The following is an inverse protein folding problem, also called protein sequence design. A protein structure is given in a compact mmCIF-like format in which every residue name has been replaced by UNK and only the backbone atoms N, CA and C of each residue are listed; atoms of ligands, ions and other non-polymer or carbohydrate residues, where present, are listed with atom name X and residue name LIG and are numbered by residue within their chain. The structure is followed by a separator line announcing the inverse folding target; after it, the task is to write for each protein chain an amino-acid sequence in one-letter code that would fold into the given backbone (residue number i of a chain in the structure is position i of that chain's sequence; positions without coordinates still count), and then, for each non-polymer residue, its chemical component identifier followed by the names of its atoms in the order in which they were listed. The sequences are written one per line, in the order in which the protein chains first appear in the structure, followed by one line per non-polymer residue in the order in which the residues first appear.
data_IF_967150056091
#
_entry.id   IF_967150056091
#
_cell.length_a   1.000
_cell.length_b   1.000
_cell.length_c   1.000
_cell.angle_alpha   90.00
_cell.angle_beta   90.00
_cell.angle_gamma   90.00
#
_symmetry.space_group_name_H-M   'P 1'
#
loop_
_entity.id
_entity.type
_entity.pdbx_description
1 polymer ?
#
# COMPACT_ATOMS: atom_id res chain seq x y z
N UNK A 1 4.88 -26.46 -8.86
CA UNK A 1 3.59 -26.60 -8.71
C UNK A 1 4.16 -25.96 -7.65
N UNK A 2 4.32 -25.28 -6.31
CA UNK A 2 4.52 -24.52 -5.62
C UNK A 2 2.85 -24.36 -4.34
N UNK A 3 3.32 -25.85 -3.81
CA UNK A 3 2.29 -25.70 -2.43
C UNK A 3 2.25 -24.20 -1.70
N UNK A 4 1.67 -23.70 -1.76
CA UNK A 4 0.67 -21.97 -1.16
C UNK A 4 0.18 -22.97 -0.42
N UNK A 5 1.28 -22.90 1.05
CA UNK A 5 0.70 -23.45 2.33
C UNK A 5 -0.61 -22.32 2.91
N UNK A 6 -1.57 -23.05 3.15
CA UNK A 6 -2.66 -22.60 3.40
C UNK A 6 -2.99 -22.09 5.16
N UNK A 7 -1.65 -22.46 5.32
CA UNK A 7 -1.53 -22.03 7.37
C UNK A 7 -0.87 -20.61 7.81
N UNK A 8 -0.38 -20.20 6.50
CA UNK A 8 0.18 -19.15 6.75
C UNK A 8 -0.40 -17.86 6.57
N UNK A 9 -1.85 -17.73 5.70
CA UNK A 9 -2.49 -16.61 5.89
C UNK A 9 -3.36 -16.56 7.21
N UNK A 10 -3.30 -17.45 8.14
CA UNK A 10 -4.27 -17.14 9.51
C UNK A 10 -3.94 -16.21 10.47
N UNK A 11 -2.11 -16.40 10.52
CA UNK A 11 -1.71 -15.69 11.06
C UNK A 11 -0.76 -14.51 10.91
N UNK A 12 -1.01 -13.75 9.66
CA UNK A 12 -0.34 -12.38 9.92
C UNK A 12 -0.50 -11.73 10.33
N UNK A 13 -2.57 -11.14 11.25
CA UNK A 13 -2.57 -10.35 11.54
C UNK A 13 -1.78 -10.95 13.43
N UNK A 14 -1.86 -12.01 13.72
CA UNK A 14 -1.24 -12.38 15.35
C UNK A 14 0.26 -11.87 15.35
N UNK A 15 1.00 -11.77 14.43
CA UNK A 15 2.26 -11.75 14.14
C UNK A 15 2.56 -9.98 13.91
N UNK A 16 2.04 -9.19 14.84
CA UNK A 16 2.00 -7.62 14.26
C UNK A 16 3.58 -7.59 14.75
N UNK A 17 4.47 -6.88 14.02
CA UNK A 17 5.93 -6.65 14.81
C UNK A 17 5.43 -4.83 15.19
N UNK A 18 5.44 -4.23 16.41
CA UNK A 18 4.91 -3.21 17.03
C UNK A 18 5.49 -2.19 16.46
N UNK A 19 7.07 -1.70 15.84
CA UNK A 19 7.58 -0.88 15.55
C UNK A 19 7.96 -1.27 14.15
N UNK A 20 7.49 0.07 13.28
CA UNK A 20 7.55 -0.03 12.23
C UNK A 20 8.95 1.08 11.50
N UNK A 21 10.06 0.42 11.18
CA UNK A 21 10.98 1.30 10.91
C UNK A 21 10.94 1.64 9.23
N UNK A 22 11.79 3.00 8.94
CA UNK A 22 12.08 2.84 7.51
C UNK A 22 12.72 4.76 7.11
N UNK A 23 13.23 4.57 6.25
CA UNK A 23 14.28 6.01 5.88
C UNK A 23 13.91 6.60 4.59
N UNK A 24 13.75 7.70 4.73
CA UNK A 24 13.19 8.52 3.43
C UNK A 24 14.38 9.68 3.69
N UNK A 25 15.32 9.21 1.82
CA UNK A 25 16.52 10.29 1.71
C UNK A 25 16.18 10.90 0.42
N UNK A 26 16.83 12.32 0.15
CA UNK A 26 16.41 13.08 -0.65
C UNK A 26 17.51 12.71 -1.33
N UNK A 27 17.65 12.02 -3.21
CA UNK A 27 18.04 11.86 -4.02
C UNK A 27 18.66 13.46 -4.59
N UNK A 28 17.18 13.81 -5.93
CA UNK A 28 17.91 15.03 -6.56
C UNK A 28 16.11 16.14 -6.59
N UNK A 29 16.27 17.23 -6.76
CA UNK A 29 14.91 17.98 -6.81
C UNK A 29 14.10 17.66 -5.59
N UNK A 30 13.16 17.17 -6.11
CA UNK A 30 11.62 17.03 -5.17
C UNK A 30 11.75 15.33 -5.57
N UNK A 31 12.61 14.89 -5.69
CA UNK A 31 12.80 13.28 -5.75
C UNK A 31 13.45 12.76 -4.54
N UNK A 32 12.52 12.03 -3.90
CA UNK A 32 13.32 11.18 -2.83
C UNK A 32 13.22 9.49 -2.79
N UNK A 33 13.87 8.74 -2.01
CA UNK A 33 13.97 7.78 -2.40
C UNK A 33 13.81 6.79 -0.77
N UNK A 34 12.42 6.20 -0.25
CA UNK A 34 12.25 5.85 1.18
C UNK A 34 12.09 4.17 0.93
N UNK A 35 12.91 4.09 1.92
CA UNK A 35 13.74 2.27 2.05
C UNK A 35 12.91 1.81 3.40
N UNK A 36 12.10 0.92 3.42
CA UNK A 36 11.22 -0.18 4.38
C UNK A 36 12.38 -0.65 5.51
N UNK A 37 12.24 -0.97 6.46
CA UNK A 37 12.57 -1.79 6.91
C UNK A 37 12.93 -3.05 6.62
N UNK A 38 12.18 -3.24 5.91
CA UNK A 38 12.63 -4.77 5.09
C UNK A 38 13.49 -4.71 3.91
N UNK A 39 14.01 -3.48 3.86
CA UNK A 39 15.04 -3.49 2.71
C UNK A 39 14.26 -2.80 1.20
N UNK A 40 12.95 -2.98 0.63
CA UNK A 40 12.31 -2.55 0.28
C UNK A 40 12.33 -0.73 -0.10
N UNK A 41 13.07 -0.28 -1.78
CA UNK A 41 13.02 1.05 -1.71
C UNK A 41 11.76 1.43 -2.73
N UNK A 42 11.25 2.69 -2.36
CA UNK A 42 10.16 3.40 -3.14
C UNK A 42 11.32 4.76 -3.45
N UNK A 43 10.88 4.85 -4.77
CA UNK A 43 10.98 6.32 -5.74
C UNK A 43 9.64 7.65 -5.29
N UNK A 44 9.63 8.07 -4.43
CA UNK A 44 8.93 9.55 -4.83
C UNK A 44 9.32 10.63 -5.61
N UNK A 45 8.49 11.01 -6.30
CA UNK A 45 8.57 12.12 -7.03
C UNK A 45 7.40 12.98 -7.31
N UNK A 46 7.37 14.38 -7.42
CA UNK A 46 6.33 15.59 -7.19
C UNK A 46 5.77 15.19 -8.65
N UNK A 47 5.86 15.02 -9.55
CA UNK A 47 6.00 15.59 -11.47
C UNK A 47 5.65 13.90 -11.52
N UNK A 48 5.92 12.99 -10.59
CA UNK A 48 5.51 11.84 -11.47
C UNK A 48 5.94 11.11 -12.73
N UNK A 49 7.53 11.92 -13.03
CA UNK A 49 8.29 11.52 -13.96
C UNK A 49 9.06 10.23 -13.60
N UNK A 50 9.81 10.28 -13.08
CA UNK A 50 10.90 9.10 -12.22
C UNK A 50 10.19 7.97 -11.21
N UNK A 51 9.37 8.73 -10.31
CA UNK A 51 8.98 7.90 -9.24
C UNK A 51 7.48 7.79 -8.84
N UNK A 52 6.77 8.02 -7.82
CA UNK A 52 5.32 7.97 -8.06
C UNK A 52 4.81 9.09 -7.24
N UNK A 53 3.72 9.86 -6.94
CA UNK A 53 3.80 10.54 -6.62
C UNK A 53 3.57 10.15 -5.03
N UNK A 54 3.90 10.87 -3.76
CA UNK A 54 3.39 10.80 -2.37
C UNK A 54 2.32 10.15 -2.28
N UNK A 55 1.49 10.93 -2.95
CA UNK A 55 -0.74 10.55 -2.60
C UNK A 55 -0.70 9.34 -3.39
N UNK A 56 -0.18 9.22 -4.36
CA UNK A 56 -0.28 7.74 -5.11
C UNK A 56 -0.44 6.83 -4.15
N UNK A 57 0.47 6.88 -3.96
CA UNK A 57 0.84 5.70 -2.69
C UNK A 57 0.39 5.23 -1.38
N UNK A 58 -0.08 6.95 -1.02
CA UNK A 58 -1.00 6.60 0.16
C UNK A 58 -1.93 6.32 -0.38
N UNK A 59 -2.81 6.23 -1.12
CA UNK A 59 -4.70 5.89 -1.68
C UNK A 59 -3.92 4.34 -2.03
N UNK A 60 -2.90 3.94 -2.61
CA UNK A 60 -2.78 2.42 -2.75
C UNK A 60 -2.44 1.69 -1.57
N UNK A 61 -1.83 2.19 -0.62
CA UNK A 61 -1.82 1.69 0.78
C UNK A 61 -2.95 1.49 1.62
N UNK A 62 -3.83 2.33 1.46
CA UNK A 62 -5.19 3.05 2.16
C UNK A 62 -5.68 1.61 1.53
N UNK A 63 -5.80 1.51 0.42
CA UNK A 63 -6.97 0.24 -0.61
C UNK A 63 -6.04 -1.57 -0.18
N UNK A 64 -4.51 -1.18 -0.12
CA UNK A 64 -4.16 -2.19 0.37
C UNK A 64 -4.89 -3.09 1.44
N UNK A 65 -4.91 -2.41 2.52
CA UNK A 65 -5.53 -2.66 4.10
C UNK A 65 -6.43 -3.25 4.23
N UNK A 66 -7.61 -2.66 2.67
CA UNK A 66 -8.88 -2.62 2.64
C UNK A 66 -9.04 -4.61 2.20
N UNK A 67 -8.24 -4.28 0.93
CA UNK A 67 -7.91 -5.59 0.32
C UNK A 67 -7.45 -6.73 0.67
N UNK A 68 -6.81 -6.72 1.71
CA UNK A 68 -6.28 -7.90 2.20
C UNK A 68 -7.34 -8.30 3.77
N UNK A 69 -7.95 -7.25 3.96
CA UNK A 69 -9.08 -7.59 5.03
C UNK A 69 -10.37 -8.32 4.09
N UNK A 70 -11.15 -7.60 3.13
CA UNK A 70 -11.77 -8.31 2.26
C UNK A 70 -11.60 -9.59 1.49
N UNK A 71 -10.22 -9.91 1.22
CA UNK A 71 -9.70 -11.12 0.76
C UNK A 71 -9.64 -11.82 2.30
N UNK A 72 -8.94 -11.65 3.36
CA UNK A 72 -9.42 -12.45 4.29
C UNK A 72 -10.69 -13.17 5.03
N UNK A 73 -11.79 -11.99 4.68
CA UNK A 73 -13.12 -12.36 4.96
C UNK A 73 -13.79 -13.37 4.09
N UNK A 74 -13.76 -13.17 2.76
CA UNK A 74 -14.13 -14.00 2.24
C UNK A 74 -13.52 -15.47 2.09
N UNK A 75 -12.00 -15.52 2.45
CA UNK A 75 -11.62 -16.81 2.95
C UNK A 75 -12.38 -17.16 3.81
N UNK A 76 -12.48 -16.69 4.78
CA UNK A 76 -13.34 -17.69 5.81
C UNK A 76 -14.46 -17.61 6.09
N UNK A 77 -15.09 -17.37 4.34
CA UNK A 77 -16.60 -17.57 4.58
C UNK A 77 -15.76 -18.90 3.56
N UNK A 78 -15.31 -19.43 3.25
CA UNK A 78 -15.02 -20.74 2.56
C UNK A 78 -15.26 -20.35 0.84
N UNK A 79 -15.34 -18.99 0.10
CA UNK A 79 -15.78 -18.61 -0.96
C UNK A 79 -14.83 -18.92 -1.78
N UNK A 80 -14.74 -19.95 -2.77
CA UNK A 80 -13.75 -19.67 -3.75
C UNK A 80 -13.48 -18.50 -4.54
N UNK A 81 -12.55 -18.05 -4.32
CA UNK A 81 -12.24 -16.44 -4.77
C UNK A 81 -11.19 -16.74 -6.58
N UNK A 82 -11.49 -16.29 -7.61
CA UNK A 82 -10.72 -16.66 -8.69
C UNK A 82 -10.39 -15.20 -8.82
N UNK A 83 -10.64 -14.37 -9.06
CA UNK A 83 -9.73 -13.10 -9.27
C UNK A 83 -10.94 -11.87 -7.84
N UNK A 84 -9.73 -10.81 -7.35
CA UNK A 84 -10.21 -9.85 -6.63
C UNK A 84 -9.42 -8.10 -7.47
N UNK A 85 -10.41 -7.21 -7.69
CA UNK A 85 -10.26 -6.10 -8.16
C UNK A 85 -11.17 -5.13 -7.42
N UNK A 86 -9.85 -4.13 -6.59
CA UNK A 86 -11.06 -3.54 -5.98
C UNK A 86 -10.34 -1.63 -7.15
N UNK A 87 -11.08 -1.06 -7.59
CA UNK A 87 -10.94 0.32 -8.18
C UNK A 87 -11.42 1.64 -6.42
N UNK A 88 -10.34 2.66 -6.77
CA UNK A 88 -10.72 3.72 -5.86
C UNK A 88 -10.33 4.94 -6.65
N UNK A 89 -10.90 6.14 -6.53
CA UNK A 89 -10.64 7.06 -6.44
C UNK A 89 -10.41 8.43 -5.90
N UNK A 90 -9.62 9.43 -5.31
CA UNK A 90 -9.23 10.53 -4.54
C UNK A 90 -9.11 12.08 -4.48
N UNK A 91 -10.06 12.23 -4.49
CA UNK A 91 -10.17 14.08 -4.61
C UNK A 91 -9.09 14.54 -3.72
N UNK A 92 -8.01 15.43 -4.56
CA UNK A 92 -7.17 16.50 -3.45
C UNK A 92 -7.09 17.87 -3.60
N UNK A 93 -7.33 18.45 -2.23
CA UNK A 93 -7.05 20.12 -2.45
C UNK A 93 -6.26 20.28 -3.56
N UNK A 94 -6.29 21.05 -4.43
CA UNK A 94 -5.66 21.81 -5.72
C UNK A 94 -4.58 22.49 -5.64
N UNK A 95 -4.83 23.41 -3.74
CA UNK A 95 -3.81 24.28 -3.58
C UNK A 95 -2.88 23.42 -2.14
N UNK A 96 -1.32 24.05 -2.22
CA UNK A 96 -0.83 23.28 -0.79
C UNK A 96 -1.46 23.66 0.40
N UNK A 97 -1.45 23.29 0.92
CA UNK A 97 -0.78 21.76 1.10
C UNK A 97 -1.91 20.94 0.16
N UNK A 98 -1.08 20.01 -0.83
CA UNK A 98 -2.34 18.74 -1.34
C UNK A 98 -2.59 17.41 -0.58
N UNK A 99 -3.43 17.28 0.09
CA UNK A 99 -4.56 16.41 0.81
C UNK A 99 -5.43 16.06 0.14
N UNK A 100 -5.98 14.55 0.81
CA UNK A 100 -7.30 14.13 -0.03
C UNK A 100 -8.26 14.67 0.99
N UNK A 101 -9.73 14.86 0.45
CA UNK A 101 -10.76 15.68 0.71
C UNK A 101 -11.40 14.48 1.03
N UNK A 102 -11.71 13.88 -0.05
CA UNK A 102 -12.57 12.58 -0.06
C UNK A 102 -11.60 11.49 -0.96
N UNK A 103 -12.43 10.09 -0.39
CA UNK A 103 -12.31 9.21 -1.39
C UNK A 103 -13.61 8.64 -1.72
N UNK A 104 -13.50 7.84 -2.83
CA UNK A 104 -14.74 6.85 -3.09
C UNK A 104 -14.91 5.65 -4.08
#
# INVERSE_FOLDING_TARGET
MTEHNETDLKDYKNKVTPAVKGTLTWDKELIFVGRTQRGYEIDYDAKAEWGRMPTESLLLSLIGCMGIDVVSILQKMKCDLKSFKMDVEGERNPTPPQYYTSTG
#
